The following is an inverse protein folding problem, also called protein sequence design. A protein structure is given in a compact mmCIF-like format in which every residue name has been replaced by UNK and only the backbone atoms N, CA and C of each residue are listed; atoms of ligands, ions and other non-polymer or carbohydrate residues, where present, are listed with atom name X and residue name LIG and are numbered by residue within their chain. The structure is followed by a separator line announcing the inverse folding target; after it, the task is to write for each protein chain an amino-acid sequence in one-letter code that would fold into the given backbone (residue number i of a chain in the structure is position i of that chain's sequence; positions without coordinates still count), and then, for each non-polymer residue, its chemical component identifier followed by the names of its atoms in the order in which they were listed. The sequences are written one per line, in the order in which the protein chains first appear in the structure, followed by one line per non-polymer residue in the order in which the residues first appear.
data_IF_985790844196
#
_entry.id   IF_985790844196
#
_cell.length_a   1.000
_cell.length_b   1.000
_cell.length_c   1.000
_cell.angle_alpha   90.00
_cell.angle_beta   90.00
_cell.angle_gamma   90.00
#
_symmetry.space_group_name_H-M   'P 1'
#
loop_
_entity.id
_entity.type
_entity.pdbx_description
1 polymer ?
#
# COMPACT_ATOMS: atom_id res chain seq x y z
N UNK A 1 -22.73 7.00 3.74
CA UNK A 1 -22.71 5.73 2.94
C UNK A 1 -21.19 5.70 2.28
N UNK A 2 -21.05 6.65 1.16
CA UNK A 2 -20.32 6.50 -0.04
C UNK A 2 -19.44 6.45 0.91
N UNK A 3 -18.89 7.51 1.54
CA UNK A 3 -17.42 7.73 2.26
C UNK A 3 -17.15 6.60 3.18
N UNK A 4 -17.82 5.95 3.56
CA UNK A 4 -17.11 4.53 4.35
C UNK A 4 -16.68 3.40 3.48
N UNK A 5 -17.52 3.54 2.51
CA UNK A 5 -17.31 2.57 0.99
C UNK A 5 -15.94 2.31 0.41
N UNK A 6 -15.87 4.25 0.20
CA UNK A 6 -14.46 4.52 -0.54
C UNK A 6 -13.62 3.67 0.83
N UNK A 7 -13.75 4.14 1.70
CA UNK A 7 -12.48 3.83 2.91
C UNK A 7 -12.13 2.51 3.21
N UNK A 8 -13.55 1.73 3.02
CA UNK A 8 -13.24 0.73 3.22
C UNK A 8 -12.84 -0.26 2.45
N UNK A 9 -13.09 -0.01 0.63
CA UNK A 9 -12.35 -0.13 -0.69
C UNK A 9 -10.84 -0.44 -0.30
N UNK A 10 -10.62 0.67 -0.17
CA UNK A 10 -9.11 1.24 0.50
C UNK A 10 -8.42 0.31 1.47
N UNK A 11 -9.16 -0.15 2.70
CA UNK A 11 -8.88 -0.12 3.92
C UNK A 11 -8.76 -1.95 3.42
N UNK A 12 -9.32 -2.83 3.35
CA UNK A 12 -9.53 -3.97 2.71
C UNK A 12 -8.12 -3.62 1.73
N UNK A 13 -7.83 -3.09 0.59
CA UNK A 13 -6.83 -3.36 -0.35
C UNK A 13 -5.56 -3.00 0.61
N UNK A 14 -5.84 -2.22 1.34
CA UNK A 14 -4.16 -2.23 2.01
C UNK A 14 -3.89 -3.24 2.98
N UNK A 15 -4.98 -3.79 3.90
CA UNK A 15 -4.90 -5.12 4.33
C UNK A 15 -4.54 -6.44 3.75
N UNK A 16 -5.56 -6.50 2.67
CA UNK A 16 -4.38 -7.47 1.73
C UNK A 16 -3.13 -7.46 1.34
N UNK A 17 -3.08 -6.24 1.00
CA UNK A 17 -1.74 -5.93 0.37
C UNK A 17 -0.40 -6.31 1.73
N UNK A 18 -0.61 -5.74 2.98
CA UNK A 18 -0.30 -6.36 4.18
C UNK A 18 -0.54 -8.07 5.00
N UNK A 19 -1.56 -8.54 4.41
CA UNK A 19 -1.53 -9.57 4.51
C UNK A 19 -0.64 -10.62 3.69
N UNK A 20 -0.49 -10.60 2.61
CA UNK A 20 0.10 -10.75 1.44
C UNK A 20 1.25 -10.85 1.91
N UNK A 21 2.12 -9.93 2.32
CA UNK A 21 3.68 -9.76 2.51
C UNK A 21 3.88 -10.58 4.17
N UNK A 22 2.57 -10.97 5.00
CA UNK A 22 2.79 -11.97 6.33
C UNK A 22 2.98 -13.20 6.13
N UNK A 23 2.02 -13.94 4.87
CA UNK A 23 2.06 -15.03 4.20
C UNK A 23 3.27 -15.52 3.49
N UNK A 24 4.07 -14.12 3.44
CA UNK A 24 5.52 -14.90 2.45
C UNK A 24 6.00 -13.69 3.22
N UNK A 25 6.36 -13.86 4.12
CA UNK A 25 7.22 -12.93 4.98
C UNK A 25 8.77 -13.22 4.58
N UNK A 26 9.58 -14.31 4.51
CA UNK A 26 10.85 -14.75 4.26
C UNK A 26 11.21 -14.18 3.01
N UNK A 27 10.17 -14.30 1.59
CA UNK A 27 10.37 -13.76 0.34
C UNK A 27 10.36 -12.23 0.54
N UNK A 28 9.31 -12.03 0.78
CA UNK A 28 9.13 -10.27 1.11
C UNK A 28 10.22 -9.88 1.51
N UNK A 29 11.13 -10.45 2.66
CA UNK A 29 12.30 -9.52 3.32
C UNK A 29 13.43 -9.42 2.36
N UNK A 30 13.49 -10.86 1.55
CA UNK A 30 14.50 -10.60 0.40
C UNK A 30 14.42 -9.35 -0.60
N UNK A 31 13.45 -10.00 -1.00
CA UNK A 31 12.59 -8.78 -2.58
C UNK A 31 12.55 -7.64 -1.45
N UNK A 32 12.33 -7.27 -0.50
CA UNK A 32 12.92 -5.63 -0.08
C UNK A 32 14.19 -5.25 0.09
N UNK A 33 14.99 -6.26 0.88
CA UNK A 33 16.97 -6.21 0.59
C UNK A 33 17.00 -6.06 -0.55
N UNK A 34 16.47 -6.72 -1.66
CA UNK A 34 16.84 -6.80 -3.23
C UNK A 34 16.81 -5.38 -3.99
N UNK A 35 15.31 -4.68 -3.17
CA UNK A 35 15.07 -3.03 -3.77
C UNK A 35 15.93 -2.15 -3.08
N UNK A 36 16.65 -2.65 -1.57
CA UNK A 36 17.29 -1.80 -1.02
C UNK A 36 16.64 -0.50 0.40
N UNK A 37 15.76 -1.69 0.39
CA UNK A 37 14.79 -1.42 1.08
C UNK A 37 15.68 -1.08 3.10
N UNK A 38 15.36 -0.26 4.28
CA UNK A 38 16.08 -0.41 4.90
C UNK A 38 15.26 -1.73 5.87
N UNK A 39 15.93 -2.70 6.50
CA UNK A 39 15.67 -4.18 7.21
C UNK A 39 14.40 -3.35 7.90
N UNK A 40 14.73 -2.63 9.00
CA UNK A 40 13.62 -1.84 9.91
C UNK A 40 12.35 -1.30 9.12
N UNK A 41 12.20 -1.05 8.20
CA UNK A 41 10.95 -0.90 6.69
C UNK A 41 10.35 -2.03 6.35
N UNK A 42 11.70 -2.86 6.17
CA UNK A 42 10.65 -3.92 6.21
C UNK A 42 9.85 -5.16 6.71
N UNK A 43 10.17 -4.80 8.44
CA UNK A 43 9.62 -5.44 9.61
C UNK A 43 8.48 -4.68 9.96
N UNK A 44 8.52 -3.28 10.22
CA UNK A 44 7.44 -2.44 10.67
C UNK A 44 6.46 -2.37 9.48
N UNK A 45 6.47 -2.50 7.93
CA UNK A 45 5.71 -1.93 7.12
C UNK A 45 4.42 -2.55 7.36
N UNK A 46 4.64 -4.92 6.84
CA UNK A 46 3.23 -5.53 7.26
C UNK A 46 2.46 -5.01 8.19
N UNK A 47 3.19 -5.03 9.57
CA UNK A 47 2.26 -4.45 10.45
C UNK A 47 1.27 -3.25 10.69
N UNK A 48 1.74 -2.65 10.27
CA UNK A 48 1.39 -1.09 10.16
C UNK A 48 0.10 -0.99 8.41
N UNK A 49 0.15 -1.67 8.01
CA UNK A 49 -0.46 -1.95 6.76
C UNK A 49 -2.09 -2.59 7.11
N UNK A 50 -1.74 -3.76 8.05
CA UNK A 50 -2.69 -4.46 8.55
C UNK A 50 -3.42 -3.48 9.48
N UNK A 51 -2.96 -2.81 10.38
CA UNK A 51 -3.66 -1.94 11.60
C UNK A 51 -3.92 -1.10 10.50
N UNK A 52 -3.44 0.28 9.77
CA UNK A 52 -4.37 0.75 8.89
C UNK A 52 -5.93 0.88 8.17
N UNK A 53 -5.34 -0.49 7.35
CA UNK A 53 -6.55 -1.22 7.10
C UNK A 53 -7.84 -1.53 7.75
N UNK A 54 -7.28 -2.35 8.73
CA UNK A 54 -8.22 -2.42 9.66
C UNK A 54 -8.76 -1.25 10.64
N UNK A 55 -8.38 -0.28 10.63
CA UNK A 55 -8.70 1.31 11.33
C UNK A 55 -9.79 1.64 10.03
N UNK A 56 -9.58 1.55 8.68
CA UNK A 56 -10.30 1.98 7.80
C UNK A 56 -11.69 1.00 7.59
N UNK A 57 -11.37 0.16 7.95
CA UNK A 57 -12.98 -1.01 7.93
C UNK A 57 -13.19 -0.63 8.83
N UNK A 58 -13.18 -0.20 10.48
CA UNK A 58 -13.56 -0.15 11.66
C UNK A 58 -14.46 0.55 12.15
N UNK A 59 -12.98 2.19 12.19
CA UNK A 59 -13.40 3.32 12.36
C UNK A 59 -14.09 4.21 11.48
N UNK A 60 -15.02 5.33 12.06
CA UNK A 60 -15.11 6.26 11.01
C UNK A 60 -14.19 7.06 10.31
N UNK A 61 -14.43 6.96 9.07
CA UNK A 61 -13.26 8.09 8.34
C UNK A 61 -12.77 9.45 8.92
N UNK A 62 -11.71 9.19 9.97
CA UNK A 62 -11.29 10.17 10.56
C UNK A 62 -10.42 10.87 9.63
N UNK A 63 -9.95 12.75 9.86
CA UNK A 63 -8.95 13.20 8.56
C UNK A 63 -7.15 12.10 8.61
N UNK A 64 -7.44 12.00 10.39
CA UNK A 64 -6.01 10.98 10.52
C UNK A 64 -5.71 9.85 9.99
N UNK A 65 -6.88 9.22 10.25
CA UNK A 65 -6.51 7.98 9.33
C UNK A 65 -6.50 7.82 7.83
N UNK A 66 -7.53 8.60 7.56
CA UNK A 66 -7.40 8.65 5.63
C UNK A 66 -6.09 9.70 5.51
N UNK A 67 -5.66 10.55 6.58
CA UNK A 67 -4.12 11.03 5.94
C UNK A 67 -3.09 10.41 6.01
N UNK A 68 -3.19 9.28 6.79
CA UNK A 68 -1.93 8.16 6.84
C UNK A 68 -1.95 7.42 5.96
N UNK A 69 -3.41 6.56 5.67
CA UNK A 69 -3.09 5.92 4.42
C UNK A 69 -3.05 6.66 3.33
N UNK A 70 -3.14 8.24 2.93
CA UNK A 70 -2.71 8.43 1.50
C UNK A 70 -1.20 8.73 1.83
N UNK A 71 -0.68 8.91 3.05
CA UNK A 71 0.47 9.37 3.18
C UNK A 71 1.37 7.88 2.53
N UNK A 72 0.96 6.36 3.67
CA UNK A 72 1.08 5.79 2.57
C UNK A 72 1.05 5.37 1.55
N UNK A 73 0.30 5.27 0.80
CA UNK A 73 -0.07 5.25 -0.66
C UNK A 73 1.19 6.40 -1.47
N UNK A 74 1.19 7.33 -0.77
CA UNK A 74 2.23 8.13 -1.63
C UNK A 74 3.79 7.67 -1.89
N UNK A 75 4.14 7.07 -0.46
CA UNK A 75 5.34 6.53 -0.39
C UNK A 75 5.37 5.49 -1.41
N UNK A 76 4.46 4.40 -1.38
CA UNK A 76 4.44 3.18 -2.22
C UNK A 76 4.46 3.92 -4.05
N UNK A 77 3.67 4.88 -4.01
CA UNK A 77 3.86 5.18 -5.70
C UNK A 77 5.12 6.20 -5.85
N UNK A 78 5.66 6.80 -4.93
CA UNK A 78 7.25 6.97 -4.87
C UNK A 78 8.48 6.45 -5.56
N UNK A 79 8.09 5.10 -4.26
CA UNK A 79 8.72 3.94 -4.78
C UNK A 79 8.63 3.37 -6.21
N UNK A 80 7.48 3.05 -6.18
CA UNK A 80 6.67 2.75 -7.69
C UNK A 80 7.45 3.37 -8.75
N UNK A 81 7.33 4.78 -8.72
CA UNK A 81 8.37 5.65 -9.87
C UNK A 81 9.56 5.31 -9.92
N UNK A 82 9.99 5.51 -8.56
CA UNK A 82 11.51 5.46 -8.93
C UNK A 82 11.99 3.90 -9.00
N UNK A 83 11.61 2.84 -9.38
CA UNK A 83 11.59 1.56 -9.41
C UNK A 83 11.46 1.48 -11.08
N UNK A 84 10.54 2.16 -11.51
CA UNK A 84 10.25 2.38 -12.85
C UNK A 84 11.43 2.62 -13.60
N UNK A 85 11.89 4.23 -12.99
CA UNK A 85 12.72 4.99 -13.81
C UNK A 85 13.89 4.38 -13.48
N UNK A 86 14.57 3.72 -12.58
CA UNK A 86 15.53 2.70 -12.74
C UNK A 86 15.42 1.48 -13.76
N UNK A 87 14.68 1.69 -14.08
CA UNK A 87 14.37 0.22 -15.30
C UNK A 87 14.64 -1.40 -14.55
N UNK A 88 14.50 -1.20 -12.90
CA UNK A 88 14.90 -2.67 -12.07
C UNK A 88 13.97 -3.72 -12.61
N UNK A 89 14.30 -4.77 -12.92
CA UNK A 89 13.60 -5.63 -13.34
C UNK A 89 13.48 -6.75 -12.00
N UNK A 90 14.07 -6.41 -10.85
CA UNK A 90 13.57 -6.74 -9.47
C UNK A 90 11.93 -6.33 -9.80
N UNK A 91 11.11 -7.56 -9.80
CA UNK A 91 9.80 -7.87 -9.13
C UNK A 91 9.91 -6.71 -7.47
N UNK A 92 8.61 -5.75 -7.57
CA UNK A 92 8.36 -4.91 -6.89
C UNK A 92 7.37 -5.41 -5.54
N UNK A 93 7.58 -6.16 -4.62
CA UNK A 93 7.07 -7.02 -4.14
C UNK A 93 6.04 -6.37 -3.08
N UNK A 94 5.89 -4.42 -2.95
CA UNK A 94 4.97 -4.02 -2.45
C UNK A 94 3.71 -4.48 -2.32
N UNK A 95 2.95 -5.23 -3.20
CA UNK A 95 1.51 -6.03 -3.20
C UNK A 95 2.07 -7.06 -2.30
N UNK A 96 2.74 -7.43 -2.03
CA UNK A 96 3.32 -8.95 -1.90
C UNK A 96 3.79 -9.76 -2.74
N UNK A 97 4.36 -11.10 -2.17
CA UNK A 97 5.50 -11.60 -2.96
C UNK A 97 5.17 -12.82 -4.21
N UNK A 98 3.39 -12.85 -4.04
CA UNK A 98 2.65 -13.05 -5.12
C UNK A 98 2.66 -12.66 -6.78
N UNK A 99 3.18 -11.22 -6.84
CA UNK A 99 3.01 -10.83 -7.81
C UNK A 99 4.30 -10.57 -8.34
N UNK A 100 5.07 -11.72 -8.52
CA UNK A 100 6.36 -11.81 -9.39
C UNK A 100 6.46 -11.00 -11.02
N UNK A 101 5.68 -9.73 -11.15
CA UNK A 101 5.76 -8.69 -11.60
C UNK A 101 6.47 -7.82 -11.90
N UNK A 102 7.31 -6.83 -13.15
CA UNK A 102 8.00 -6.03 -12.99
C UNK A 102 7.17 -4.76 -12.55
N UNK A 103 7.24 -3.78 -11.38
CA UNK A 103 6.33 -2.65 -11.56
C UNK A 103 5.70 -1.69 -12.64
N UNK A 104 4.53 -1.39 -13.09
CA UNK A 104 4.28 -1.15 -13.95
C UNK A 104 3.60 0.00 -13.91
N UNK A 105 3.08 1.11 -14.62
CA UNK A 105 2.27 2.26 -14.99
C UNK A 105 0.91 1.76 -14.15
N UNK A 106 0.47 0.77 -14.63
CA UNK A 106 -1.00 0.27 -13.73
C UNK A 106 -1.12 0.08 -12.34
N UNK A 107 0.13 -0.58 -11.52
CA UNK A 107 0.37 0.11 -10.25
C UNK A 107 0.38 1.59 -9.58
N UNK A 108 1.02 2.28 -10.00
CA UNK A 108 0.53 3.79 -10.15
C UNK A 108 -0.54 4.30 -10.28
N UNK A 109 -1.68 3.80 -11.27
CA UNK A 109 -2.94 4.03 -11.61
C UNK A 109 -3.47 3.95 -10.46
N UNK A 110 -3.50 2.35 -10.16
CA UNK A 110 -4.57 1.78 -8.90
C UNK A 110 -3.92 2.55 -7.65
N UNK A 111 -3.00 3.04 -7.41
CA UNK A 111 -2.52 3.84 -5.74
C UNK A 111 -3.21 5.34 -6.50
N UNK A 112 -3.48 6.07 -7.39
CA UNK A 112 -3.74 7.06 -7.87
C UNK A 112 -5.19 6.91 -7.68
N UNK A 113 -5.86 5.80 -8.11
CA UNK A 113 -6.96 5.65 -8.12
C UNK A 113 -7.68 5.86 -6.72
N UNK A 114 -6.79 4.61 -5.77
CA UNK A 114 -7.14 4.82 -3.76
C UNK A 114 -6.61 6.08 -3.54
N UNK A 115 -5.89 6.62 -3.79
CA UNK A 115 -5.88 8.35 -3.22
C UNK A 115 -6.84 8.82 -3.50
N UNK A 116 -7.35 9.39 -4.83
CA UNK A 116 -8.66 9.47 -5.36
C UNK A 116 -9.69 9.04 -4.06
N UNK A 117 -10.40 8.31 -4.44
CA UNK A 117 -11.33 7.47 -3.28
C UNK A 117 -10.92 8.12 -2.17
N UNK A 118 -9.79 8.41 -1.49
CA UNK A 118 -10.11 8.46 -0.19
C UNK A 118 -10.02 9.62 0.10
N UNK A 119 -9.45 10.87 -1.14
CA UNK A 119 -9.82 12.26 -1.34
C UNK A 119 -11.07 12.43 -1.50
N UNK A 120 -12.47 11.46 -1.92
CA UNK A 120 -13.75 11.51 -2.13
C UNK A 120 -14.11 11.32 -0.97
N UNK A 121 -13.33 10.09 0.03
CA UNK A 121 -14.46 9.72 1.51
C UNK A 121 -13.87 10.88 2.31
N UNK A 122 -12.98 11.96 2.21
CA UNK A 122 -12.16 13.21 2.93
C UNK A 122 -13.72 14.49 2.62
N UNK A 123 -13.46 14.31 1.22
CA UNK A 123 -15.11 15.56 1.01
C UNK A 123 -16.76 15.06 1.38
N UNK A 124 -16.70 13.80 1.34
CA UNK A 124 -18.21 13.23 1.82
C UNK A 124 -18.27 13.10 3.49
N UNK A 125 -17.16 13.14 4.42
CA UNK A 125 -16.87 12.61 5.33
C UNK A 125 -17.52 13.75 6.12
#
# INVERSE_FOLDING_TARGET
MIARLCAGVVGVLIALAGAAKVTDYKQWKLDARAQGVWPIVAVVLPPLELLLGALLIVLAPSPQVLGAATLLLLIFTAFLLAQIATKSAVPCACFGSKSKRPPSMRDVARNLALMASLFVAAVLS
#
